data_IF_635345207215
#
_entry.id   IF_635345207215
#
_cell.length_a   1.000
_cell.length_b   1.000
_cell.length_c   1.000
_cell.angle_alpha   90.00
_cell.angle_beta   90.00
_cell.angle_gamma   90.00
#
_symmetry.space_group_name_H-M   'P 1'
#
loop_
_entity.id
_entity.type
_entity.pdbx_description
1 polymer ?
#
# COMPACT_ATOMS: atom_id res chain seq x y z
N UNK A 1 -16.47 -16.69 -14.36
CA UNK A 1 -16.50 -15.30 -15.00
C UNK A 1 -17.98 -14.47 -15.01
N UNK A 2 -18.03 -13.75 -13.95
CA UNK A 2 -19.39 -13.06 -13.57
C UNK A 2 -19.70 -12.12 -13.93
N UNK A 3 -20.80 -11.45 -14.61
CA UNK A 3 -21.44 -10.43 -15.37
C UNK A 3 -21.55 -9.34 -14.31
N UNK A 4 -21.71 -8.49 -14.59
CA UNK A 4 -22.19 -6.95 -13.65
C UNK A 4 -22.00 -7.16 -12.24
N UNK A 5 -21.09 -8.02 -11.98
CA UNK A 5 -20.49 -8.57 -10.16
C UNK A 5 -20.58 -7.14 -9.40
N UNK A 6 -20.40 -7.31 -8.06
CA UNK A 6 -20.32 -6.25 -6.96
C UNK A 6 -18.81 -6.11 -6.97
N UNK A 7 -18.35 -5.01 -6.71
CA UNK A 7 -16.99 -4.88 -6.18
C UNK A 7 -17.13 -4.72 -4.60
N UNK A 8 -18.22 -4.46 -4.15
CA UNK A 8 -17.89 -3.77 -3.00
C UNK A 8 -17.08 -4.66 -1.92
N UNK A 9 -16.75 -5.83 -1.69
CA UNK A 9 -16.61 -6.79 -0.97
C UNK A 9 -14.92 -6.53 -1.57
N UNK A 10 -14.36 -5.94 -2.78
CA UNK A 10 -13.23 -5.88 -3.24
C UNK A 10 -12.34 -4.60 -3.43
N UNK A 11 -13.21 -3.55 -2.69
CA UNK A 11 -12.52 -2.30 -1.96
C UNK A 11 -12.64 -2.16 -0.88
N UNK A 12 -11.82 -1.79 -0.18
CA UNK A 12 -11.94 -1.48 1.37
C UNK A 12 -12.32 -0.02 1.67
N UNK A 13 -13.09 0.57 0.92
CA UNK A 13 -13.79 1.81 1.22
C UNK A 13 -14.74 1.28 1.37
N UNK A 14 -15.53 0.38 0.21
CA UNK A 14 -16.80 -0.50 0.64
C UNK A 14 -18.07 0.52 -0.58
N UNK A 15 -17.16 1.17 -1.48
CA UNK A 15 -18.19 1.31 -2.79
C UNK A 15 -18.97 0.55 -3.51
N UNK A 16 -19.90 0.63 -3.42
CA UNK A 16 -20.65 -0.13 -4.09
C UNK A 16 -20.75 0.50 -5.86
N UNK A 17 -19.94 -0.33 -6.45
CA UNK A 17 -19.30 -0.45 -7.69
C UNK A 17 -19.09 -1.71 -8.22
N UNK A 18 -19.40 -2.18 -9.68
CA UNK A 18 -19.85 -3.24 -10.60
C UNK A 18 -18.24 -3.56 -11.69
N UNK A 19 -18.19 -4.82 -11.62
CA UNK A 19 -16.98 -5.06 -12.53
C UNK A 19 -18.23 -5.67 -13.92
N UNK A 20 -17.62 -5.11 -14.80
CA UNK A 20 -18.92 -5.50 -16.38
C UNK A 20 -18.54 -7.06 -16.80
N UNK A 21 -17.01 -7.58 -16.80
CA UNK A 21 -16.74 -9.07 -16.34
C UNK A 21 -15.48 -8.88 -15.35
N UNK A 22 -15.85 -10.11 -14.25
CA UNK A 22 -15.30 -10.27 -13.79
C UNK A 22 -14.83 -11.79 -13.13
N UNK A 23 -13.09 -11.96 -13.73
CA UNK A 23 -12.68 -13.26 -13.16
C UNK A 23 -11.52 -13.32 -11.99
N UNK A 24 -11.83 -14.53 -11.47
CA UNK A 24 -10.71 -14.98 -9.98
C UNK A 24 -9.72 -15.40 -10.75
N UNK A 25 -8.28 -15.11 -10.19
CA UNK A 25 -7.13 -16.08 -10.96
C UNK A 25 -7.10 -16.81 -9.41
N UNK A 26 -6.88 -18.18 -9.76
CA UNK A 26 -6.87 -19.52 -8.53
C UNK A 26 -5.66 -19.79 -8.51
N UNK A 27 -5.43 -20.47 -10.16
CA UNK A 27 -4.02 -20.57 -9.79
C UNK A 27 -3.07 -20.09 -11.33
N UNK A 28 -1.90 -20.51 -11.30
CA UNK A 28 -0.92 -19.44 -12.06
C UNK A 28 -1.24 -20.12 -13.53
N UNK A 29 -1.78 -20.87 -13.88
CA UNK A 29 -2.67 -21.02 -15.48
C UNK A 29 -3.80 -20.42 -15.31
N UNK A 30 -4.56 -19.70 -14.99
CA UNK A 30 -5.55 -18.55 -14.71
C UNK A 30 -5.04 -17.26 -15.45
N UNK A 31 -3.24 -17.13 -15.20
CA UNK A 31 -2.84 -15.94 -15.49
C UNK A 31 -2.84 -15.47 -17.11
N UNK A 32 -2.03 -16.63 -17.68
CA UNK A 32 -2.06 -16.42 -19.43
C UNK A 32 -3.29 -15.67 -19.88
N UNK A 33 -4.45 -17.03 -19.49
CA UNK A 33 -5.96 -17.09 -19.55
C UNK A 33 -6.75 -15.85 -19.49
N UNK A 34 -6.59 -15.23 -17.99
CA UNK A 34 -6.73 -13.78 -17.67
C UNK A 34 -5.87 -12.48 -18.90
N UNK A 35 -5.01 -12.84 -18.82
CA UNK A 35 -4.19 -11.41 -19.96
C UNK A 35 -4.57 -11.81 -21.18
N UNK A 36 -5.21 -13.16 -22.21
CA UNK A 36 -5.23 -13.04 -23.06
C UNK A 36 -6.46 -12.72 -23.24
N UNK A 37 -8.12 -12.43 -21.83
CA UNK A 37 -8.59 -11.97 -21.68
C UNK A 37 -8.87 -10.34 -21.81
N UNK A 38 -7.72 -10.26 -21.17
CA UNK A 38 -7.37 -8.45 -20.84
C UNK A 38 -7.01 -7.70 -22.74
N UNK A 39 -5.94 -8.64 -23.11
CA UNK A 39 -5.53 -8.00 -24.31
C UNK A 39 -6.71 -8.01 -25.15
N UNK A 40 -8.15 -8.41 -25.50
CA UNK A 40 -8.95 -8.42 -26.39
C UNK A 40 -10.21 -7.25 -25.79
N UNK A 41 -9.66 -6.74 -24.19
CA UNK A 41 -11.07 -6.27 -24.10
C UNK A 41 -10.45 -4.94 -23.66
N UNK A 42 -11.27 -3.54 -23.91
CA UNK A 42 -11.45 -2.33 -23.89
C UNK A 42 -10.12 -1.85 -23.05
N UNK A 43 -10.25 -2.43 -21.90
CA UNK A 43 -9.74 -2.29 -20.47
C UNK A 43 -9.59 -3.28 -20.03
N UNK A 44 -9.07 -2.87 -18.61
CA UNK A 44 -8.86 -4.07 -17.79
C UNK A 44 -8.12 -3.55 -16.21
N UNK A 45 -8.36 -4.13 -15.52
CA UNK A 45 -7.88 -4.24 -14.18
C UNK A 45 -7.58 -5.38 -13.25
N UNK A 46 -6.56 -5.71 -12.43
CA UNK A 46 -6.30 -6.08 -11.39
C UNK A 46 -6.32 -5.78 -10.46
N UNK A 47 -7.21 -6.80 -9.33
CA UNK A 47 -7.04 -6.08 -7.90
C UNK A 47 -6.80 -7.63 -7.24
N UNK A 48 -5.83 -6.77 -6.14
CA UNK A 48 -5.73 -7.36 -5.10
C UNK A 48 -6.44 -7.13 -3.61
N UNK A 49 -5.85 -6.94 -2.62
CA UNK A 49 -7.40 -6.65 -1.68
C UNK A 49 -7.93 -5.78 -1.70
N UNK A 50 -8.00 -4.82 -2.65
CA UNK A 50 -8.38 -3.57 -3.23
C UNK A 50 -8.21 -2.22 -2.15
N UNK A 51 -6.92 -2.48 -1.30
CA UNK A 51 -6.89 -1.68 -0.29
C UNK A 51 -6.14 -0.37 -0.37
N UNK A 52 -5.58 -0.01 -1.75
CA UNK A 52 -5.05 1.09 -2.08
C UNK A 52 -5.45 1.45 -3.36
N UNK A 53 -6.70 1.79 -3.96
CA UNK A 53 -7.73 1.54 -4.52
C UNK A 53 -9.20 3.05 -4.14
N UNK A 54 -9.43 3.71 -5.78
CA UNK A 54 -11.02 4.42 -5.65
C UNK A 54 -11.29 4.29 -6.67
N UNK A 55 -12.59 3.69 -6.37
CA UNK A 55 -13.74 2.93 -7.44
C UNK A 55 -14.43 4.17 -7.64
N UNK A 56 -14.68 4.71 -8.73
CA UNK A 56 -15.09 6.13 -9.01
C UNK A 56 -16.68 5.82 -9.75
N UNK A 57 -16.60 4.72 -10.66
CA UNK A 57 -17.69 4.05 -11.39
C UNK A 57 -17.45 2.34 -11.40
N UNK A 58 -18.83 2.17 -11.90
CA UNK A 58 -18.66 0.52 -12.45
C UNK A 58 -17.98 0.31 -13.26
N UNK A 59 -16.48 -0.90 -13.40
CA UNK A 59 -15.84 -0.96 -14.07
C UNK A 59 -15.61 -1.24 -15.46
N UNK A 60 -15.64 -0.60 -16.66
CA UNK A 60 -15.90 -1.53 -18.40
C UNK A 60 -14.52 -2.83 -18.21
N UNK A 61 -14.77 -3.43 -18.97
CA UNK A 61 -13.89 -4.26 -19.55
C UNK A 61 -13.83 -5.62 -18.27
N UNK A 62 -12.74 -6.07 -18.42
CA UNK A 62 -12.30 -7.30 -17.60
C UNK A 62 -11.53 -6.86 -16.04
N UNK A 63 -12.55 -7.39 -15.45
CA UNK A 63 -11.44 -7.06 -13.57
C UNK A 63 -10.83 -8.51 -13.94
N UNK A 64 -9.77 -8.26 -12.89
CA UNK A 64 -9.14 -10.21 -12.18
C UNK A 64 -9.27 -9.90 -10.39
N UNK A 65 -9.31 -10.50 -10.21
CA UNK A 65 -9.08 -10.90 -8.68
C UNK A 65 -8.37 -11.62 -8.20
N UNK A 66 -6.90 -11.67 -7.88
CA UNK A 66 -5.89 -12.04 -7.58
C UNK A 66 -6.03 -12.71 -6.21
N UNK A 67 -6.10 -14.22 -6.14
CA UNK A 67 -6.51 -14.67 -4.87
C UNK A 67 -5.61 -16.59 -4.79
N UNK A 68 -4.73 -16.26 -5.62
CA UNK A 68 -3.51 -17.59 -5.51
C UNK A 68 -3.01 -17.47 -4.22
N UNK A 69 -3.08 -18.51 -3.23
CA UNK A 69 -2.64 -18.68 -2.56
C UNK A 69 -1.69 -19.96 -2.34
N UNK A 70 -0.72 -19.81 -1.07
CA UNK A 70 0.45 -20.75 -1.41
C UNK A 70 1.95 -19.59 -0.81
N UNK A 71 2.84 -20.25 0.75
CA UNK A 71 3.81 -19.86 1.07
C UNK A 71 4.23 -21.14 1.79
N UNK A 72 5.66 -20.59 1.65
CA UNK A 72 6.40 -21.54 1.47
C UNK A 72 7.94 -20.97 1.93
N UNK A 73 9.02 -21.85 2.82
CA UNK A 73 10.20 -21.80 2.80
C UNK A 73 10.71 -22.23 1.42
N UNK A 74 11.56 -21.38 1.09
CA UNK A 74 12.73 -22.08 -0.60
C UNK A 74 13.29 -22.47 -0.35
N UNK A 75 14.27 -21.70 0.72
CA UNK A 75 15.65 -22.10 0.91
C UNK A 75 16.12 -21.30 2.33
N UNK A 76 16.79 -22.05 3.01
CA UNK A 76 17.53 -21.74 4.09
C UNK A 76 18.66 -21.74 4.28
N UNK A 77 19.85 -21.00 4.66
CA UNK A 77 21.02 -21.15 4.62
C UNK A 77 21.70 -20.35 6.60
N UNK A 78 23.01 -20.59 6.41
CA UNK A 78 23.60 -19.39 7.56
C UNK A 78 22.83 -17.93 7.81
N UNK A 79 23.29 -17.39 6.05
CA UNK A 79 23.09 -16.00 6.23
C UNK A 79 21.98 -15.52 6.26
N UNK A 80 20.73 -16.09 5.33
CA UNK A 80 19.94 -16.02 5.42
C UNK A 80 18.66 -16.84 5.19
N UNK A 81 17.01 -17.05 5.52
CA UNK A 81 16.22 -17.26 4.56
C UNK A 81 15.47 -17.03 3.72
N UNK A 82 15.21 -17.83 2.31
CA UNK A 82 14.82 -17.50 1.24
C UNK A 82 12.75 -17.50 1.96
N UNK A 83 11.89 -16.96 1.78
CA UNK A 83 10.32 -17.16 2.06
C UNK A 83 9.47 -16.57 0.90
N UNK A 84 9.06 -17.41 0.17
CA UNK A 84 8.07 -17.29 -1.01
C UNK A 84 6.74 -17.22 -0.51
N UNK A 85 6.04 -16.56 -1.31
CA UNK A 85 4.13 -16.22 -1.04
C UNK A 85 3.37 -15.78 -2.19
N UNK A 86 2.48 -16.19 -2.36
CA UNK A 86 2.30 -16.35 -3.76
C UNK A 86 1.17 -14.89 -3.53
N UNK A 87 0.61 -14.31 -5.35
CA UNK A 87 -0.08 -13.00 -4.87
C UNK A 87 -1.09 -12.73 -4.16
N UNK A 88 -1.74 -13.34 -4.02
CA UNK A 88 -3.26 -13.70 -3.54
C UNK A 88 -3.28 -13.75 -1.79
N UNK A 89 -1.57 -14.05 -1.46
CA UNK A 89 -1.85 -14.23 0.03
C UNK A 89 -2.09 -12.44 0.87
N UNK A 90 -2.54 -12.76 1.88
CA UNK A 90 -3.06 -11.85 2.79
C UNK A 90 -1.62 -11.13 2.94
N UNK A 91 -0.89 -10.37 3.01
CA UNK A 91 -0.23 -9.24 4.07
C UNK A 91 0.51 -9.53 5.35
N UNK A 92 -0.98 -9.10 5.87
CA UNK A 92 -0.51 -9.49 7.62
C UNK A 92 -0.87 -11.04 7.90
N UNK A 93 -1.38 -11.52 7.64
CA UNK A 93 -1.15 -13.19 7.34
C UNK A 93 -0.03 -13.61 7.20
N UNK A 94 0.43 -13.16 6.13
CA UNK A 94 1.91 -13.51 5.80
C UNK A 94 2.69 -13.23 6.67
N UNK A 95 2.83 -11.74 6.97
CA UNK A 95 3.95 -11.60 8.06
C UNK A 95 3.89 -12.36 9.44
N UNK A 96 2.83 -12.45 9.70
CA UNK A 96 2.00 -13.83 11.19
C UNK A 96 2.74 -15.13 10.73
N UNK A 97 2.33 -15.61 9.80
CA UNK A 97 2.89 -17.23 9.69
C UNK A 97 4.32 -16.42 9.16
N UNK A 98 5.57 -15.61 8.95
CA UNK A 98 6.34 -15.89 8.81
C UNK A 98 6.91 -15.75 10.37
N UNK A 99 6.82 -15.31 10.93
CA UNK A 99 6.87 -15.03 12.45
C UNK A 99 6.96 -16.30 13.61
N UNK A 100 5.84 -16.88 12.99
CA UNK A 100 5.13 -18.55 13.73
C UNK A 100 6.35 -19.37 13.31
N UNK A 101 6.67 -19.45 11.90
CA UNK A 101 7.99 -20.03 11.79
C UNK A 101 9.56 -19.99 12.04
N UNK A 102 9.25 -18.80 12.69
CA UNK A 102 10.87 -18.47 13.01
C UNK A 102 11.76 -17.88 11.85
N UNK A 103 10.77 -17.16 11.30
CA UNK A 103 11.47 -16.50 10.03
C UNK A 103 10.99 -14.39 10.03
N UNK A 104 11.89 -14.02 10.74
CA UNK A 104 11.99 -13.02 11.12
C UNK A 104 12.21 -12.16 9.74
N UNK A 105 11.93 -10.65 10.15
CA UNK A 105 12.71 -9.67 9.05
C UNK A 105 10.72 -8.73 8.56
N UNK A 106 9.67 -9.18 8.64
CA UNK A 106 8.73 -8.78 7.80
C UNK A 106 8.38 -7.63 9.08
N UNK A 107 8.57 -7.88 10.28
CA UNK A 107 7.78 -7.30 11.66
C UNK A 107 7.23 -5.69 11.66
N UNK A 108 7.51 -4.96 10.85
CA UNK A 108 7.78 -3.84 10.90
C UNK A 108 6.82 -3.44 10.07
N UNK A 109 6.48 -4.38 8.89
CA UNK A 109 5.53 -4.55 8.08
C UNK A 109 4.02 -5.25 8.23
N UNK A 110 3.66 -4.88 9.64
CA UNK A 110 2.77 -5.93 10.31
C UNK A 110 1.32 -4.72 9.97
N UNK A 111 0.39 -5.44 9.80
CA UNK A 111 -1.10 -4.86 9.68
C UNK A 111 -1.01 -3.53 8.10
N UNK A 112 -0.44 -3.63 7.17
CA UNK A 112 -0.50 -3.23 5.70
C UNK A 112 -1.43 -3.96 5.60
N UNK A 113 -2.64 -3.66 4.84
CA UNK A 113 -4.01 -4.31 4.06
C UNK A 113 -3.41 -4.70 2.76
N UNK A 114 -3.96 -5.67 2.24
CA UNK A 114 -3.73 -5.85 1.25
C UNK A 114 -3.38 -7.25 1.19
N UNK A 115 -2.14 -7.71 -0.06
CA UNK A 115 -1.68 -8.74 -0.49
C UNK A 115 -0.51 -8.93 -0.81
N UNK A 116 0.21 -9.69 -0.71
CA UNK A 116 1.59 -9.82 -0.73
C UNK A 116 1.83 -9.69 -2.80
N UNK A 117 0.97 -10.08 -3.68
CA UNK A 117 1.23 -9.54 -5.07
C UNK A 117 1.13 -8.14 -5.47
N UNK A 118 0.33 -7.28 -4.22
CA UNK A 118 0.22 -6.11 -4.52
C UNK A 118 0.98 -4.97 -3.42
N UNK A 119 1.91 -5.51 -2.89
CA UNK A 119 3.00 -5.03 -1.88
C UNK A 119 3.85 -4.47 -2.75
N UNK A 120 4.49 -5.01 -3.95
CA UNK A 120 5.80 -4.35 -4.44
C UNK A 120 5.76 -3.03 -5.54
N UNK A 121 4.04 -3.30 -5.69
CA UNK A 121 3.28 -2.03 -6.93
C UNK A 121 4.09 -0.26 -6.66
N UNK A 122 3.91 -0.60 -4.92
CA UNK A 122 4.16 0.59 -4.81
C UNK A 122 5.29 0.55 -3.40
N UNK A 123 6.04 -0.52 -3.47
CA UNK A 123 7.12 -0.52 -2.54
C UNK A 123 6.76 -0.10 -1.23
N UNK A 124 5.58 -1.11 -0.76
CA UNK A 124 4.86 -0.61 0.31
C UNK A 124 6.29 -0.69 1.88
N UNK A 125 6.28 0.06 2.86
CA UNK A 125 6.99 0.69 3.52
C UNK A 125 5.97 1.03 5.04
N UNK A 126 6.53 0.73 6.11
CA UNK A 126 6.20 1.58 7.11
C UNK A 126 7.10 1.12 8.34
N UNK A 127 6.92 1.98 9.32
CA UNK A 127 8.41 2.14 10.87
C UNK A 127 10.12 1.48 10.41
N UNK A 128 10.27 2.34 9.34
CA UNK A 128 11.88 2.72 8.81
C UNK A 128 12.01 1.39 7.56
N UNK A 129 11.06 0.29 7.63
CA UNK A 129 11.44 -0.71 6.87
C UNK A 129 10.39 -0.03 5.31
N UNK A 130 11.02 -0.79 4.28
CA UNK A 130 10.23 -0.44 3.09
C UNK A 130 10.56 -2.26 2.31
N UNK A 131 9.63 -2.53 1.70
CA UNK A 131 9.89 -3.89 1.24
C UNK A 131 11.07 -4.22 0.54
N UNK A 132 11.59 -3.20 -0.82
CA UNK A 132 12.97 -3.24 -1.53
C UNK A 132 14.05 -3.98 -0.17
N UNK A 133 13.82 -3.55 0.93
CA UNK A 133 15.12 -4.00 2.08
C UNK A 133 14.75 -5.78 2.12
N UNK A 134 14.16 -6.24 1.99
CA UNK A 134 13.81 -7.91 2.20
C UNK A 134 13.40 -8.73 0.98
N UNK A 135 13.59 -8.13 -0.10
CA UNK A 135 13.14 -8.11 -1.10
C UNK A 135 14.37 -8.67 -2.02
N UNK A 136 14.08 -10.20 -2.44
CA UNK A 136 15.13 -10.79 -3.59
C UNK A 136 14.31 -10.69 -5.07
N UNK A 137 13.28 -11.32 -5.17
CA UNK A 137 13.03 -11.40 -6.45
C UNK A 137 10.93 -11.68 -6.71
N UNK A 138 10.58 -11.55 -7.33
CA UNK A 138 9.40 -12.04 -8.01
C UNK A 138 9.04 -12.77 -9.09
N UNK A 139 8.23 -13.24 -9.52
CA UNK A 139 7.48 -14.06 -10.89
C UNK A 139 6.64 -13.32 -11.26
N UNK A 140 6.34 -12.80 -12.43
CA UNK A 140 5.32 -12.46 -13.14
C UNK A 140 5.37 -12.94 -14.22
N UNK A 141 3.71 -12.66 -14.78
CA UNK A 141 3.10 -13.01 -16.39
C UNK A 141 4.04 -11.41 -16.86
N UNK A 142 4.31 -11.14 -18.19
CA UNK A 142 4.59 -10.32 -18.92
C UNK A 142 3.39 -10.21 -20.08
N UNK A 143 2.61 -9.48 -19.76
CA UNK A 143 1.33 -9.27 -21.26
C UNK A 143 2.18 -8.87 -22.28
N UNK A 144 2.86 -7.95 -22.40
CA UNK A 144 3.94 -7.78 -23.51
C UNK A 144 4.27 -9.19 -24.42
N UNK A 145 5.34 -10.07 -23.37
CA UNK A 145 6.20 -10.77 -24.26
C UNK A 145 5.46 -11.46 -24.51
N UNK A 146 4.32 -11.57 -23.65
CA UNK A 146 3.13 -13.20 -23.24
C UNK A 146 4.21 -14.33 -22.53
N UNK A 147 4.99 -14.16 -21.91
CA UNK A 147 5.55 -15.15 -21.17
C UNK A 147 5.80 -14.95 -19.78
N UNK A 148 6.59 -15.81 -18.88
CA UNK A 148 6.89 -15.47 -17.54
C UNK A 148 8.29 -14.86 -17.63
N UNK A 149 8.22 -14.20 -16.33
CA UNK A 149 9.31 -13.43 -15.91
C UNK A 149 9.86 -13.39 -14.62
N UNK A 150 11.25 -13.52 -14.28
CA UNK A 150 11.62 -13.34 -12.80
C UNK A 150 12.27 -11.72 -13.18
N UNK A 151 11.43 -10.62 -12.39
CA UNK A 151 12.44 -9.33 -11.74
C UNK A 151 13.01 -9.92 -10.42
N UNK A 152 14.02 -9.41 -10.96
CA UNK A 152 14.80 -9.00 -9.04
C UNK A 152 14.60 -7.48 -8.44
N UNK A 153 15.57 -7.22 -7.80
CA UNK A 153 15.12 -6.01 -7.23
C UNK A 153 16.08 -4.66 -7.73
N UNK A 154 16.79 -4.82 -9.00
CA UNK A 154 16.84 -3.72 -9.93
C UNK A 154 16.07 -3.46 -11.21
N UNK A 155 15.79 -5.00 -11.15
CA UNK A 155 14.85 -5.03 -13.15
C UNK A 155 12.87 -4.04 -12.19
N UNK A 156 12.41 -3.76 -10.65
CA UNK A 156 11.72 -3.62 -9.90
C UNK A 156 11.90 -2.09 -9.42
N UNK A 157 12.71 -1.54 -9.81
CA UNK A 157 13.14 -0.15 -9.53
C UNK A 157 12.74 0.37 -8.38
N UNK A 158 12.74 -0.18 -7.19
CA UNK A 158 11.77 0.37 -6.41
C UNK A 158 12.64 1.97 -5.74
N UNK A 159 11.45 2.64 -5.60
CA UNK A 159 11.83 3.74 -4.55
C UNK A 159 10.89 4.19 -3.81
N UNK A 160 10.85 5.16 -3.27
CA UNK A 160 9.67 5.93 -2.17
C UNK A 160 8.55 5.70 -3.18
N UNK A 161 7.73 4.92 -2.47
CA UNK A 161 6.10 4.39 -2.95
C UNK A 161 6.25 4.78 -4.79
N UNK A 162 7.55 4.26 -5.22
CA UNK A 162 7.55 3.70 -6.46
C UNK A 162 8.02 2.32 -7.17
N UNK A 163 7.57 2.02 -7.90
CA UNK A 163 8.13 0.82 -8.73
C UNK A 163 8.20 0.58 -10.01
N UNK A 164 8.68 0.06 -11.32
CA UNK A 164 8.58 -0.28 -12.63
C UNK A 164 6.83 -0.52 -13.08
N UNK A 165 6.31 -0.93 -11.84
CA UNK A 165 4.83 -1.28 -12.04
C UNK A 165 3.93 -0.26 -12.29
N UNK A 166 4.47 1.10 -11.53
CA UNK A 166 3.45 2.19 -11.79
C UNK A 166 4.04 2.88 -12.99
N UNK A 167 5.56 2.91 -14.06
CA UNK A 167 5.46 3.63 -14.51
C UNK A 167 5.20 2.39 -15.91
N UNK A 168 4.91 0.76 -15.62
CA UNK A 168 4.49 0.21 -16.62
C UNK A 168 3.17 -0.52 -16.34
N UNK A 169 1.99 0.33 -16.44
CA UNK A 169 0.98 -0.16 -15.58
C UNK A 169 0.07 -1.33 -16.78
N UNK A 170 -0.30 -2.20 -15.90
CA UNK A 170 -1.01 -3.02 -16.77
C UNK A 170 -0.05 -4.62 -17.44
N UNK A 171 1.29 -3.87 -17.75
CA UNK A 171 2.27 -4.86 -18.31
C UNK A 171 2.86 -6.17 -17.33
N UNK A 172 2.48 -6.47 -16.20
CA UNK A 172 2.88 -7.35 -15.19
C UNK A 172 1.91 -7.68 -14.51
N UNK A 173 1.80 -8.89 -14.53
CA UNK A 173 0.87 -9.59 -13.28
C UNK A 173 1.52 -10.30 -12.80
N UNK A 174 1.42 -9.83 -11.45
CA UNK A 174 2.58 -10.45 -10.26
C UNK A 174 1.99 -12.14 -9.69
N UNK A 175 2.73 -13.14 -9.58
CA UNK A 175 2.30 -13.96 -9.44
C UNK A 175 2.60 -14.63 -7.98
N UNK A 176 3.92 -14.33 -8.02
CA UNK A 176 4.71 -14.77 -6.64
C UNK A 176 5.61 -13.80 -6.27
N UNK A 177 5.86 -13.64 -4.97
CA UNK A 177 7.46 -12.52 -4.30
C UNK A 177 8.17 -13.51 -3.70
N UNK A 178 9.24 -13.46 -3.61
CA UNK A 178 10.29 -14.03 -2.70
C UNK A 178 11.13 -13.18 -2.08
N UNK A 179 11.37 -13.40 -0.86
CA UNK A 179 12.10 -12.45 0.62
C UNK A 179 12.98 -12.85 0.97
N UNK A 180 13.77 -12.27 0.89
CA UNK A 180 15.39 -12.31 1.73
C UNK A 180 15.53 -12.10 3.29
N UNK A 181 15.13 -12.84 4.16
CA UNK A 181 15.41 -12.64 5.10
C UNK A 181 16.72 -12.79 6.03
N UNK A 182 17.09 -11.96 6.53
CA UNK A 182 18.75 -12.21 6.90
C UNK A 182 18.95 -12.66 8.41
N UNK A 183 19.79 -13.81 8.34
CA UNK A 183 20.50 -14.58 9.87
C UNK A 183 21.64 -13.44 10.18
N UNK A 184 22.24 -13.47 11.33
CA UNK A 184 21.10 -13.51 12.51
C UNK A 184 20.11 -12.00 12.17
N UNK A 185 19.77 -12.12 12.82
CA UNK A 185 18.10 -11.11 12.69
C UNK A 185 18.68 -9.73 13.61
N UNK A 186 18.45 -8.69 13.02
CA UNK A 186 18.60 -7.52 13.65
C UNK A 186 17.33 -6.48 13.27
N UNK A 187 16.98 -6.02 14.94
CA UNK A 187 15.65 -5.50 15.01
C UNK A 187 16.09 -3.93 14.19
N UNK A 188 14.94 -2.94 13.99
CA UNK A 188 15.12 -2.02 12.99
C UNK A 188 14.36 -1.50 13.77
N UNK A 189 14.46 -0.27 14.87
CA UNK A 189 13.58 0.83 15.45
C UNK A 189 14.20 1.80 15.66
N UNK A 190 14.34 2.29 13.80
CA UNK A 190 15.01 3.81 13.79
C UNK A 190 14.28 4.24 13.81
N UNK A 191 12.46 3.83 13.80
CA UNK A 191 11.48 4.87 13.92
C UNK A 191 11.06 5.28 15.32
N UNK A 192 10.97 6.91 15.76
CA UNK A 192 11.22 6.78 16.85
C UNK A 192 9.55 6.85 17.45
N UNK A 193 8.28 6.64 17.44
CA UNK A 193 7.12 6.03 17.58
C UNK A 193 7.18 4.37 17.88
N UNK A 194 8.33 4.28 17.12
CA UNK A 194 7.98 2.77 17.88
C UNK A 194 9.34 2.74 18.89
N UNK A 195 10.60 2.74 18.46
CA UNK A 195 11.36 2.92 19.34
C UNK A 195 10.85 3.51 20.59
N UNK A 196 10.29 4.25 21.17
CA UNK A 196 9.88 4.66 22.24
C UNK A 196 8.99 3.84 22.78
N UNK A 197 7.84 3.17 22.02
CA UNK A 197 6.91 1.77 22.42
C UNK A 197 7.43 0.81 23.01
N UNK A 198 8.80 0.68 22.96
CA UNK A 198 9.96 -0.64 23.63
C UNK A 198 10.27 -0.19 23.97
N UNK A 199 10.51 1.14 24.69
CA UNK A 199 11.55 1.32 25.87
C UNK A 199 11.32 0.36 26.98
N UNK A 200 12.63 -0.02 27.59
CA UNK A 200 12.25 -1.25 28.42
C UNK A 200 12.00 -2.60 28.28
N UNK A 201 11.51 -2.73 27.19
CA UNK A 201 11.44 -4.39 26.79
C UNK A 201 12.64 -4.87 25.66
N UNK A 202 12.61 -6.40 25.89
CA UNK A 202 13.53 -7.00 25.29
C UNK A 202 12.82 -6.67 23.39
N UNK A 203 14.34 -6.20 22.81
CA UNK A 203 13.83 -6.19 21.23
C UNK A 203 13.93 -7.70 20.67
N UNK A 204 12.68 -8.18 20.47
CA UNK A 204 12.81 -9.53 19.61
C UNK A 204 11.51 -9.41 18.81
N UNK A 205 11.67 -10.08 17.88
CA UNK A 205 10.80 -9.97 16.46
C UNK A 205 9.30 -9.97 16.88
N UNK A 206 8.92 -10.77 17.49
CA UNK A 206 7.46 -10.68 18.28
C UNK A 206 6.84 -9.33 19.38
N UNK A 207 7.97 -8.58 19.70
CA UNK A 207 7.61 -7.18 20.46
C UNK A 207 7.39 -6.24 19.78
N UNK A 208 8.35 -6.15 18.66
CA UNK A 208 8.22 -5.19 17.47
C UNK A 208 6.85 -5.46 16.94
N UNK A 209 7.04 -6.47 16.49
CA UNK A 209 5.78 -7.10 15.60
C UNK A 209 4.09 -6.23 16.46
N UNK A 210 4.07 -6.69 18.02
CA UNK A 210 2.90 -6.34 18.94
C UNK A 210 3.26 -4.50 19.09
N UNK A 211 3.80 -3.86 19.02
CA UNK A 211 4.25 -2.53 19.07
C UNK A 211 3.46 -2.25 17.82
N UNK A 212 3.92 -2.37 16.71
CA UNK A 212 3.51 -2.40 15.27
C UNK A 212 2.31 -2.14 15.51
N UNK A 213 1.70 -3.42 15.77
CA UNK A 213 -0.02 -3.53 15.64
C UNK A 213 -0.73 -2.92 16.50
N UNK A 214 -0.31 -2.79 17.62
CA UNK A 214 -0.52 -1.74 18.64
C UNK A 214 -0.58 0.16 18.08
N UNK A 215 0.63 0.64 17.73
CA UNK A 215 0.76 1.36 17.15
C UNK A 215 -0.72 2.16 16.29
N UNK A 216 -0.89 1.02 15.05
CA UNK A 216 -1.54 0.79 14.01
C UNK A 216 -2.82 1.18 14.05
N UNK A 217 -3.00 0.24 15.36
CA UNK A 217 -4.61 0.13 15.40
C UNK A 217 -5.17 1.54 16.48
N UNK A 218 -4.01 2.16 16.73
CA UNK A 218 -4.33 3.17 17.81
C UNK A 218 -4.42 4.56 17.20
N UNK A 219 -3.92 4.62 15.59
CA UNK A 219 -3.93 5.60 14.84
C UNK A 219 -5.24 5.41 14.06
N UNK A 220 -5.61 4.23 13.13
CA UNK A 220 -5.83 3.66 11.82
C UNK A 220 -7.13 3.05 11.59
N UNK A 221 -8.32 3.52 11.23
CA UNK A 221 -9.23 2.90 11.50
C UNK A 221 -9.23 1.68 10.63
N UNK A 222 -9.80 0.26 11.14
CA UNK A 222 -10.28 -0.86 10.94
C UNK A 222 -11.22 -0.82 9.52
N UNK A 223 -10.38 -0.87 8.20
CA UNK A 223 -11.53 -0.78 6.98
C UNK A 223 -12.76 -1.75 7.07
N UNK A 224 -12.76 -3.02 7.91
CA UNK A 224 -13.92 -3.15 7.82
C UNK A 224 -14.82 -2.90 8.67
N UNK A 225 -14.51 -1.75 9.51
CA UNK A 225 -15.68 -1.10 10.28
C UNK A 225 -15.97 0.42 9.80
N UNK A 226 -14.35 0.94 9.52
CA UNK A 226 -15.06 2.50 8.37
C UNK A 226 -14.15 2.29 7.80
N UNK A 227 -14.49 2.19 6.37
CA UNK A 227 -14.10 2.18 4.96
C UNK A 227 -13.35 3.50 4.53
N UNK A 228 -11.65 2.88 4.19
CA UNK A 228 -11.04 3.23 3.84
C UNK A 228 -9.27 2.84 2.86
N UNK A 229 -8.98 3.67 2.54
CA UNK A 229 -7.58 2.95 1.79
C UNK A 229 -6.03 3.67 2.35
N UNK A 230 -6.24 3.50 3.78
CA UNK A 230 -5.04 3.89 4.55
C UNK A 230 -4.62 4.80 4.48
N UNK A 231 -3.48 5.66 4.13
CA UNK A 231 -2.82 7.13 4.09
C UNK A 231 -3.04 7.20 2.19
N UNK A 232 -3.91 8.14 2.39
CA UNK A 232 -4.45 8.68 1.17
C UNK A 232 -3.53 9.75 0.11
N UNK A 233 -2.35 10.83 0.67
CA UNK A 233 -1.99 11.38 0.30
C UNK A 233 -0.19 10.71 0.60
N UNK A 234 0.99 10.75 -0.04
CA UNK A 234 2.14 10.59 -0.30
C UNK A 234 2.46 11.84 0.44
N UNK A 235 3.71 11.75 1.22
CA UNK A 235 4.29 12.98 2.18
C UNK A 235 5.24 13.50 1.12
N UNK A 236 4.56 15.01 0.30
CA UNK A 236 5.40 15.68 -0.50
C UNK A 236 6.98 16.32 -0.05
N UNK A 237 7.73 15.93 -0.93
CA UNK A 237 9.40 16.13 -0.85
C UNK A 237 9.10 17.48 -1.82
N UNK A 238 10.26 18.34 -0.60
CA UNK A 238 10.19 20.01 -0.84
C UNK A 238 11.60 20.08 -0.96
N UNK A 239 11.86 21.22 -1.63
CA UNK A 239 14.03 21.40 -1.71
C UNK A 239 13.85 22.19 0.52
N UNK A 240 15.53 22.20 0.16
CA UNK A 240 15.87 22.99 1.51
C UNK A 240 14.93 24.62 1.69
N UNK A 241 14.74 25.30 0.20
CA UNK A 241 14.73 26.63 0.65
C UNK A 241 13.26 26.70 0.83
N UNK A 242 12.22 25.61 -0.21
CA UNK A 242 11.27 25.30 0.28
C UNK A 242 10.70 25.22 1.65
N UNK A 243 11.54 24.41 2.21
CA UNK A 243 11.36 23.88 3.59
C UNK A 243 11.82 25.31 4.53
N UNK A 244 12.56 25.99 4.40
CA UNK A 244 13.13 27.27 4.93
C UNK A 244 11.79 28.44 5.22
N UNK A 245 11.17 28.49 3.91
CA UNK A 245 9.87 29.24 3.91
C UNK A 245 9.15 28.73 4.13
N UNK A 246 8.68 27.39 4.42
CA UNK A 246 7.65 27.10 5.61
C UNK A 246 7.58 27.32 6.66
N UNK A 247 8.80 26.58 7.33
CA UNK A 247 9.28 26.90 8.12
C UNK A 247 9.43 28.39 9.25
N UNK A 248 9.55 29.16 8.61
CA UNK A 248 9.48 30.73 8.69
C UNK A 248 8.38 30.57 9.21
N UNK A 249 7.01 30.38 8.64
CA UNK A 249 5.54 30.76 8.67
C UNK A 249 4.79 29.64 9.85
N UNK A 250 6.22 28.35 9.66
CA UNK A 250 4.87 27.19 10.59
C UNK A 250 6.34 26.66 11.38
N UNK A 251 7.11 27.13 12.02
CA UNK A 251 8.67 26.34 12.89
C UNK A 251 7.74 24.77 13.06
N UNK A 252 6.73 25.09 13.69
CA UNK A 252 6.79 23.17 13.88
C UNK A 252 6.42 21.89 12.85
N UNK A 253 6.46 22.66 11.78
CA UNK A 253 6.08 21.59 10.52
C UNK A 253 7.18 20.51 10.75
N UNK A 254 6.76 19.16 10.94
CA UNK A 254 6.79 18.12 10.85
C UNK A 254 7.73 17.74 9.68
N UNK A 255 9.26 17.10 9.60
CA UNK A 255 9.91 16.83 8.58
C UNK A 255 10.16 15.56 8.40
N UNK A 256 11.11 15.08 7.64
CA UNK A 256 12.29 13.47 7.76
C UNK A 256 12.95 14.15 6.63
N UNK A 257 14.26 13.82 6.48
CA UNK A 257 15.04 13.80 6.21
C UNK A 257 15.28 12.92 4.60
N UNK A 258 15.30 13.38 3.05
CA UNK A 258 14.85 12.67 2.43
C UNK A 258 16.45 13.02 1.20
N UNK A 259 17.51 12.13 1.35
CA UNK A 259 18.53 12.64 0.52
C UNK A 259 19.39 13.97 0.73
N UNK A 260 19.03 14.67 -0.16
CA UNK A 260 19.36 16.14 -0.11
C UNK A 260 18.08 17.01 -0.24
N UNK A 261 16.93 16.56 0.24
CA UNK A 261 15.59 17.05 0.18
C UNK A 261 15.07 16.76 1.67
N UNK A 262 13.60 17.09 1.51
CA UNK A 262 13.09 16.49 2.88
C UNK A 262 11.62 16.12 2.21
N UNK A 263 11.00 15.39 3.20
CA UNK A 263 9.67 14.86 2.84
C UNK A 263 9.12 15.68 3.99
N UNK A 264 8.35 16.28 3.80
CA UNK A 264 6.72 17.15 4.95
C UNK A 264 5.82 15.62 5.21
N UNK A 265 5.67 15.82 6.21
CA UNK A 265 4.08 14.81 7.37
C UNK A 265 3.04 15.66 6.13
N UNK A 266 2.63 14.84 5.36
CA UNK A 266 1.51 15.28 4.68
C UNK A 266 0.26 15.17 5.77
N UNK A 267 -0.11 14.79 6.77
CA UNK A 267 -0.96 14.48 7.97
C UNK A 267 -1.09 15.57 8.52
N UNK A 268 0.31 16.51 9.22
CA UNK A 268 0.28 17.82 9.56
C UNK A 268 -0.02 18.74 8.58
N UNK A 269 0.63 19.21 7.98
CA UNK A 269 -0.08 19.92 6.65
C UNK A 269 -1.62 19.78 6.55
N UNK A 270 -2.44 18.48 6.54
CA UNK A 270 -3.42 18.61 6.52
C UNK A 270 -4.47 19.12 7.01
N UNK A 271 -3.73 18.96 8.90
CA UNK A 271 -4.26 19.00 10.25
C UNK A 271 -4.06 20.23 10.62
N UNK A 272 -3.27 20.63 10.21
CA UNK A 272 -3.12 22.68 10.15
C UNK A 272 -3.84 23.63 9.34
N UNK A 273 -4.53 22.52 8.19
CA UNK A 273 -5.44 23.27 7.80
C UNK A 273 -6.92 23.21 8.08
N UNK A 274 -7.08 22.67 9.08
CA UNK A 274 -8.14 22.45 9.90
C UNK A 274 -9.19 21.13 9.75
N UNK A 275 -8.42 20.27 8.53
CA UNK A 275 -9.17 19.53 7.88
C UNK A 275 -9.55 17.97 8.73
N UNK A 276 -8.44 17.77 9.65
CA UNK A 276 -8.80 16.93 10.62
C UNK A 276 -10.73 16.73 11.22
N UNK A 277 -10.98 15.68 10.59
CA UNK A 277 -12.62 15.51 11.37
C UNK A 277 -13.36 16.47 10.41
N UNK A 278 -12.83 16.80 8.81
CA UNK A 278 -13.77 17.38 8.32
C UNK A 278 -14.53 16.64 7.64
N UNK A 279 -15.80 16.92 7.75
CA UNK A 279 -16.48 16.14 6.47
C UNK A 279 -17.53 16.48 5.06
N UNK A 280 -17.84 15.57 4.47
CA UNK A 280 -18.05 16.23 2.88
C UNK A 280 -18.89 15.00 2.67
N UNK A 281 -20.08 15.19 2.60
CA UNK A 281 -21.40 14.83 2.52
C UNK A 281 -20.99 12.92 3.33
N UNK A 282 -20.60 11.87 2.45
CA UNK A 282 -20.73 10.38 3.55
C UNK A 282 -19.32 10.22 3.37
N UNK A 283 -18.58 11.06 2.96
CA UNK A 283 -17.47 10.71 3.41
C UNK A 283 -16.32 11.81 3.85
N UNK A 284 -15.11 11.86 4.69
CA UNK A 284 -14.71 12.33 5.62
C UNK A 284 -12.90 12.42 5.80
N UNK A 285 -12.57 13.19 6.69
CA UNK A 285 -10.53 13.39 6.95
C UNK A 285 -11.33 12.37 8.45
N UNK A 286 -10.35 11.93 8.57
CA UNK A 286 -10.21 10.79 10.10
C UNK A 286 -10.12 11.68 10.75
N UNK A 287 -10.97 11.49 12.02
CA UNK A 287 -10.75 12.47 13.43
C UNK A 287 -9.14 12.29 14.19
N UNK A 288 -8.77 10.66 14.24
CA UNK A 288 -7.11 10.43 14.85
C UNK A 288 -5.64 10.64 13.85
N UNK A 289 -6.28 10.72 12.90
CA UNK A 289 -5.10 10.78 11.03
C UNK A 289 -5.44 11.25 10.47
N UNK A 290 -5.52 12.76 10.29
CA UNK A 290 -5.28 13.50 9.07
C UNK A 290 -5.51 13.34 7.40
N UNK A 291 -4.42 12.17 8.04
CA UNK A 291 -4.18 11.58 6.05
C UNK A 291 -5.21 10.13 5.93
N UNK A 292 -5.78 9.81 6.74
CA UNK A 292 -7.15 8.72 5.93
C UNK A 292 -8.34 9.55 5.73
N UNK A 293 -8.55 9.05 4.33
CA UNK A 293 -10.08 9.63 4.31
C UNK A 293 -10.39 8.42 4.57
N UNK A 294 -11.95 8.61 4.81
CA UNK A 294 -13.16 7.42 5.24
C UNK A 294 -14.47 7.72 3.96
N UNK A 295 -14.99 6.42 4.12
CA UNK A 295 -16.36 6.43 3.89
C UNK A 295 -17.04 5.89 5.35
N UNK A 296 -18.44 7.04 5.42
CA UNK A 296 -18.94 6.71 6.78
C UNK A 296 -19.97 5.46 6.27
N UNK A 297 -20.24 4.98 4.98
CA UNK A 297 -21.24 3.93 4.90
C UNK A 297 -22.22 4.05 3.14
N UNK A 298 -22.66 5.02 3.17
CA UNK A 298 -22.93 5.65 2.01
C UNK A 298 -22.46 6.37 0.90
N UNK A 299 -21.28 6.70 1.27
CA UNK A 299 -20.06 7.31 0.24
C UNK A 299 -19.47 6.71 -1.11
N UNK A 300 -19.35 7.40 -2.07
CA UNK A 300 -18.74 7.19 -3.61
C UNK A 300 -17.43 7.31 -3.45
N UNK A 301 -16.78 6.69 -5.00
CA UNK A 301 -15.63 7.36 -4.82
C UNK A 301 -15.37 8.76 -5.64
N UNK A 302 -16.19 9.81 -5.83
CA UNK A 302 -16.55 10.55 -6.59
C UNK A 302 -16.19 11.55 -5.60
N UNK A 303 -16.89 11.09 -4.69
CA UNK A 303 -17.23 12.13 -3.06
C UNK A 303 -15.95 12.21 -2.38
N UNK A 304 -15.06 11.24 -2.24
CA UNK A 304 -14.04 11.16 -1.81
C UNK A 304 -12.90 11.39 -2.68
N UNK A 305 -12.85 11.42 -4.11
CA UNK A 305 -12.03 12.56 -5.04
C UNK A 305 -12.50 13.69 -4.98
N UNK A 306 -13.82 14.16 -4.44
CA UNK A 306 -13.75 16.25 -4.36
C UNK A 306 -13.65 16.52 -2.93
N UNK A 307 -13.74 15.63 -2.19
CA UNK A 307 -12.79 15.82 -0.70
C UNK A 307 -11.21 15.94 -0.75
N UNK A 308 -11.00 14.80 -1.27
CA UNK A 308 -9.37 15.13 -1.96
C UNK A 308 -8.76 16.14 -2.95
N UNK A 309 -9.91 16.87 -3.34
CA UNK A 309 -9.28 18.08 -4.52
C UNK A 309 -9.36 19.32 -3.04
N UNK A 310 -10.62 19.22 -2.62
CA UNK A 310 -10.65 20.38 -1.60
C UNK A 310 -9.40 20.26 -0.50
N UNK A 311 -8.87 18.95 -0.02
CA UNK A 311 -8.10 19.19 0.57
C UNK A 311 -6.41 19.61 -0.06
N UNK A 312 -6.17 19.13 -1.69
CA UNK A 312 -5.26 19.46 -1.98
C UNK A 312 -5.08 20.95 -1.93
N UNK A 313 -6.03 21.80 -2.82
CA UNK A 313 -6.53 23.35 -3.01
C UNK A 313 -6.18 23.77 -1.73
N UNK A 314 -6.34 23.52 -0.18
CA UNK A 314 -6.16 24.05 1.27
C UNK A 314 -4.95 23.94 1.26
N UNK A 315 -4.14 22.67 1.01
CA UNK A 315 -3.11 22.91 1.44
C UNK A 315 -2.20 23.68 0.41
N UNK A 316 -2.32 23.54 -0.82
CA UNK A 316 -1.51 24.36 -1.54
C UNK A 316 -1.65 26.13 -1.21
N UNK A 317 -2.95 26.37 -1.04
CA UNK A 317 -2.94 27.74 -0.86
C UNK A 317 -2.34 28.12 0.41
N UNK A 318 -2.28 27.40 1.61
CA UNK A 318 -1.86 27.40 2.93
C UNK A 318 0.04 27.32 3.02
N UNK A 319 0.45 26.53 1.95
CA UNK A 319 1.79 26.00 1.97
C UNK A 319 2.62 26.23 1.29
N UNK A 320 1.84 25.94 -0.06
CA UNK A 320 2.52 26.28 -1.54
C UNK A 320 3.04 24.85 -1.65
N UNK A 321 2.68 23.85 -1.23
CA UNK A 321 2.98 22.22 -1.43
C UNK A 321 1.55 21.67 -2.41
N UNK A 322 1.92 20.91 -3.41
CA UNK A 322 0.84 20.20 -3.73
C UNK A 322 1.41 18.63 -3.37
N UNK A 323 0.09 18.23 -3.18
CA UNK A 323 -0.04 16.78 -2.59
C UNK A 323 -0.44 16.05 -4.06
N UNK A 324 0.31 14.48 -3.68
CA UNK A 324 -0.37 13.50 -4.62
C UNK A 324 -1.35 12.26 -4.04
N UNK A 325 -1.92 11.70 -4.81
CA UNK A 325 -2.71 10.68 -4.16
C UNK A 325 -1.78 9.77 -4.63
N UNK A 326 -1.70 8.71 -3.19
CA UNK A 326 -1.32 7.22 -2.90
C UNK A 326 -2.08 6.31 -3.67
N UNK A 327 -3.62 6.36 -3.71
CA UNK A 327 -4.36 5.14 -3.86
C UNK A 327 -4.27 5.28 -5.75
N UNK A 328 -4.42 4.54 -6.25
CA UNK A 328 -4.61 3.99 -8.08
C UNK A 328 -6.41 4.47 -7.95
N UNK A 329 -6.31 5.42 -8.92
CA UNK A 329 -8.22 5.62 -9.00
C UNK A 329 -8.60 5.25 -10.27
N UNK A 330 -9.70 4.20 -10.39
CA UNK A 330 -10.28 3.60 -11.63
C UNK A 330 -11.82 4.23 -11.49
N UNK A 331 -12.14 4.33 -13.21
CA UNK A 331 -13.11 5.09 -13.68
C UNK A 331 -14.53 4.44 -12.56
#
# INVERSE_FOLDING_TARGET
MDLNASLRSHNTFGFEVKAHQLAHIEQFDDIPVFADLARKAKSWQLLGGGSNVVLSADLPGVTGIMVIQGKSLVESTAEYDLVQACAGENWHDFVTWTLEQGYPGLENLALIPGTVGAAPIQNIGAYGVELADVFDHLLAWDCQASDWVRLDRDACQFAYRHSVFKELPQRYIVSSVTFKLRKPWVPNVRYEPLANALLGRDLTPRAIYEAVCAIRMSKLPDPKELGNAGSFFHNPIVSAEQLQAIRFKFPDVVTYPYGAQYKLAAGWLIDRCGLKGFRHASVGVYERQALILVNHGQGTGKEILELAKIIEEKVYEQFGVHLSREPVIYP
#
